data_IF_425269531504
#
_entry.id   IF_425269531504
#
_cell.length_a   1.000
_cell.length_b   1.000
_cell.length_c   1.000
_cell.angle_alpha   90.00
_cell.angle_beta   90.00
_cell.angle_gamma   90.00
#
_symmetry.space_group_name_H-M   'P 1'
#
loop_
_entity.id
_entity.type
_entity.pdbx_description
1 polymer ?
#
# COMPACT_ATOMS: atom_id res chain seq x y z
N UNK A 1 3.36 12.48 -1.73
CA UNK A 1 3.97 11.24 -2.32
C UNK A 1 6.24 11.50 -2.41
N UNK A 2 6.15 12.82 -2.25
CA UNK A 2 7.69 12.65 -1.43
C UNK A 2 8.29 12.29 -0.53
N UNK A 3 8.04 11.81 0.21
CA UNK A 3 8.77 10.84 1.39
C UNK A 3 9.85 10.78 1.06
N UNK A 4 10.10 9.41 0.22
CA UNK A 4 11.54 9.01 -0.16
C UNK A 4 12.75 10.40 -0.44
N UNK A 5 12.05 11.24 -1.30
CA UNK A 5 12.69 12.49 -1.63
C UNK A 5 12.91 13.28 -0.51
N UNK A 6 12.03 13.40 0.40
CA UNK A 6 12.48 14.51 1.52
C UNK A 6 13.10 13.61 2.89
N UNK A 7 13.58 12.46 2.40
CA UNK A 7 14.40 11.83 3.29
C UNK A 7 16.09 11.12 2.49
N UNK A 8 16.21 11.94 1.37
CA UNK A 8 17.39 11.79 0.93
C UNK A 8 17.29 10.29 0.02
N UNK A 9 16.63 9.65 -0.28
CA UNK A 9 16.50 8.34 -1.42
C UNK A 9 17.11 8.95 -2.53
N UNK A 10 18.14 8.41 -2.96
CA UNK A 10 18.69 8.58 -4.21
C UNK A 10 18.02 8.24 -5.38
N UNK A 11 18.29 8.57 -6.47
CA UNK A 11 16.98 8.89 -7.81
C UNK A 11 16.89 7.13 -8.15
N UNK A 12 15.54 6.89 -8.11
CA UNK A 12 15.19 5.49 -8.32
C UNK A 12 13.76 4.99 -8.04
N UNK A 13 13.22 3.95 -8.36
CA UNK A 13 12.37 3.12 -8.04
C UNK A 13 11.95 2.27 -6.16
N UNK A 14 11.17 2.84 -6.05
CA UNK A 14 10.76 2.17 -4.31
C UNK A 14 9.81 1.25 -3.97
N UNK A 15 9.79 0.26 -4.45
CA UNK A 15 8.61 -0.72 -4.60
C UNK A 15 8.54 -1.36 -3.06
N UNK A 16 6.86 -1.05 -2.62
CA UNK A 16 6.75 -1.55 -1.08
C UNK A 16 5.08 -2.58 -1.51
N UNK A 17 5.60 -3.50 -0.88
CA UNK A 17 4.26 -4.24 -1.44
C UNK A 17 3.58 -4.69 0.08
N UNK A 18 2.43 -4.13 0.06
CA UNK A 18 1.40 -4.45 1.25
C UNK A 18 0.78 -5.57 1.15
N UNK A 19 0.70 -6.32 2.15
CA UNK A 19 -0.96 -7.29 2.29
C UNK A 19 -1.82 -6.85 3.58
N UNK A 20 -2.77 -6.75 3.55
CA UNK A 20 -3.78 -6.40 4.45
C UNK A 20 -5.10 -6.89 4.09
N UNK A 21 -6.38 -7.41 5.13
CA UNK A 21 -7.53 -7.77 4.82
C UNK A 21 -8.24 -6.97 4.02
N UNK A 22 -9.36 -7.15 3.13
CA UNK A 22 -10.35 -5.92 2.94
C UNK A 22 -11.98 -7.03 3.19
N UNK A 23 -12.43 -6.88 3.87
CA UNK A 23 -13.65 -7.22 4.59
C UNK A 23 -14.80 -6.92 3.49
N UNK A 24 -16.51 -7.39 4.30
CA UNK A 24 -17.50 -7.67 2.82
C UNK A 24 -18.22 -5.43 2.88
N UNK A 25 -17.58 -5.03 3.20
CA UNK A 25 -17.99 -3.94 3.52
C UNK A 25 -17.22 -2.38 3.30
N UNK A 26 -15.62 -3.59 2.49
CA UNK A 26 -14.88 -2.60 1.87
C UNK A 26 -13.85 -2.28 3.17
N UNK A 27 -14.04 -2.46 4.51
CA UNK A 27 -13.34 -2.00 5.81
C UNK A 27 -11.63 -2.83 5.58
N UNK A 28 -10.97 -2.12 6.28
CA UNK A 28 -9.25 -2.74 6.04
C UNK A 28 -9.18 -2.65 7.31
N UNK A 29 -8.28 -4.16 7.58
CA UNK A 29 -7.46 -4.40 8.67
C UNK A 29 -6.58 -5.41 8.57
N UNK A 30 -5.39 -5.14 9.28
CA UNK A 30 -3.99 -5.85 9.34
C UNK A 30 -3.42 -5.71 8.27
N UNK A 31 -2.94 -4.56 7.74
CA UNK A 31 -2.24 -3.86 6.85
C UNK A 31 -0.75 -4.16 7.31
N UNK A 32 0.50 -4.37 6.48
CA UNK A 32 1.52 -4.77 6.26
C UNK A 32 2.14 -4.82 5.44
N UNK A 33 3.49 -4.01 5.65
CA UNK A 33 4.29 -4.21 4.55
C UNK A 33 5.14 -4.91 4.59
N UNK A 34 5.26 -6.31 3.66
CA UNK A 34 6.28 -6.65 3.64
C UNK A 34 7.59 -6.71 3.24
N UNK A 35 7.85 -5.93 2.81
CA UNK A 35 9.28 -5.19 2.57
C UNK A 35 9.62 -3.75 2.83
N UNK A 36 10.83 -3.06 3.24
CA UNK A 36 10.78 -1.98 3.33
C UNK A 36 12.36 -1.58 2.72
N UNK A 37 12.29 -0.76 1.68
CA UNK A 37 13.21 -0.39 0.60
C UNK A 37 14.07 0.80 1.20
N UNK A 38 13.74 1.11 2.81
CA UNK A 38 14.03 2.44 3.45
C UNK A 38 13.48 3.86 3.28
N UNK A 39 13.94 4.59 3.88
CA UNK A 39 13.90 5.95 3.54
C UNK A 39 12.10 6.76 3.52
N UNK A 40 11.22 5.81 4.50
CA UNK A 40 10.11 6.02 5.05
C UNK A 40 9.47 5.89 3.80
N UNK A 41 9.26 4.85 2.81
CA UNK A 41 8.73 4.27 2.23
C UNK A 41 7.54 3.30 2.85
N UNK A 42 7.82 2.40 3.53
CA UNK A 42 6.96 1.60 3.76
C UNK A 42 5.74 2.14 4.97
N UNK A 43 6.15 3.21 5.93
CA UNK A 43 5.47 3.85 6.33
C UNK A 43 4.42 4.36 6.29
N UNK A 44 4.77 5.09 4.69
CA UNK A 44 3.92 5.88 3.99
C UNK A 44 3.10 5.16 3.68
N UNK A 45 3.63 3.94 2.61
CA UNK A 45 2.52 3.14 1.85
C UNK A 45 1.46 2.32 2.85
N UNK A 46 1.74 2.59 4.01
CA UNK A 46 0.79 1.43 4.86
C UNK A 46 -0.03 2.72 5.32
N UNK A 47 0.22 4.54 5.27
CA UNK A 47 -0.23 5.60 5.25
C UNK A 47 -1.30 6.03 4.42
N UNK A 48 -0.99 5.82 3.09
CA UNK A 48 -1.85 5.96 1.76
C UNK A 48 -3.00 4.91 1.81
N UNK A 49 -2.36 3.32 2.17
CA UNK A 49 -3.42 2.59 2.24
C UNK A 49 -4.89 2.87 3.01
N UNK A 50 -4.51 3.49 4.28
CA UNK A 50 -4.95 3.71 5.26
C UNK A 50 -6.11 5.04 4.84
N UNK A 51 -5.68 6.37 4.29
CA UNK A 51 -6.50 6.92 3.84
C UNK A 51 -6.96 7.05 2.76
N UNK A 52 -6.91 5.68 1.75
CA UNK A 52 -7.48 5.63 0.59
C UNK A 52 -9.02 5.91 1.24
N UNK A 53 -9.68 5.59 0.15
CA UNK A 53 -11.25 5.22 -0.05
C UNK A 53 -11.65 3.64 0.52
N UNK A 54 -12.74 3.70 1.28
CA UNK A 54 -13.52 1.87 0.62
C UNK A 54 -13.01 1.50 0.11
N UNK A 55 -12.34 0.20 0.22
CA UNK A 55 -11.87 -1.29 -0.74
C UNK A 55 -13.55 -1.89 -1.36
N UNK A 56 -13.09 -2.17 -2.94
CA UNK A 56 -14.13 -3.28 -3.33
C UNK A 56 -13.92 -4.26 -3.16
N UNK A 57 -14.87 -5.27 -2.07
CA UNK A 57 -14.73 -6.71 -1.57
C UNK A 57 -14.53 -7.35 -2.62
N UNK A 58 -13.81 -8.84 -2.35
CA UNK A 58 -13.90 -9.84 -3.54
C UNK A 58 -15.08 -10.60 -3.42
N UNK A 59 -15.88 -10.33 -4.68
CA UNK A 59 -16.97 -11.53 -4.76
C UNK A 59 -16.81 -13.25 -5.35
N UNK A 60 -17.77 -13.88 -4.53
CA UNK A 60 -17.51 -14.99 -5.12
C UNK A 60 -19.12 -15.65 -4.90
N UNK A 61 -19.47 -15.95 -6.04
CA UNK A 61 -20.87 -16.82 -6.54
C UNK A 61 -21.91 -14.99 -5.98
N UNK A 62 -21.88 -14.16 -6.61
CA UNK A 62 -22.45 -12.85 -6.28
C UNK A 62 -22.16 -12.71 -5.05
N UNK A 63 -21.91 -13.42 -3.85
CA UNK A 63 -21.68 -12.35 -2.52
C UNK A 63 -20.19 -11.46 -2.09
N UNK A 64 -20.54 -10.22 -1.48
CA UNK A 64 -19.25 -10.08 -1.31
C UNK A 64 -18.45 -10.94 -0.01
N UNK A 65 -17.68 -11.23 0.06
CA UNK A 65 -16.84 -12.10 1.03
C UNK A 65 -15.07 -11.36 0.88
N UNK A 66 -14.81 -11.30 2.89
CA UNK A 66 -13.45 -11.41 3.48
C UNK A 66 -12.57 -11.76 2.35
N UNK A 67 -11.63 -11.12 2.27
CA UNK A 67 -9.98 -11.81 1.00
C UNK A 67 -9.12 -10.56 1.90
N UNK A 68 -7.84 -11.36 1.36
CA UNK A 68 -6.20 -11.14 1.32
C UNK A 68 -5.67 -10.40 0.88
N UNK A 69 -5.76 -9.43 0.54
CA UNK A 69 -5.67 -8.17 -0.52
C UNK A 69 -3.79 -8.35 -0.88
N UNK A 70 -3.11 -8.41 -1.41
CA UNK A 70 -1.56 -8.06 -2.15
C UNK A 70 -1.69 -6.45 -2.95
N UNK A 71 -1.23 -5.59 -2.54
CA UNK A 71 -1.13 -4.52 -3.17
C UNK A 71 0.41 -4.06 -3.15
N UNK A 72 0.95 -3.56 -4.67
CA UNK A 72 2.15 -2.93 -4.36
C UNK A 72 2.11 -1.48 -4.99
N UNK A 73 2.73 -0.48 -4.12
CA UNK A 73 2.61 1.04 -4.42
C UNK A 73 4.62 1.24 -4.63
N UNK A 74 4.55 2.06 -5.61
CA UNK A 74 5.81 2.17 -6.06
C UNK A 74 5.96 3.78 -6.09
N UNK A 75 7.25 4.12 -5.07
CA UNK A 75 7.64 5.80 -5.12
C UNK A 75 8.43 5.76 -6.12
N UNK A 76 8.21 6.89 -6.72
CA UNK A 76 9.61 6.96 -7.51
C UNK A 76 9.78 8.59 -7.77
N UNK A 77 11.76 8.37 -7.72
CA UNK A 77 12.41 9.55 -6.97
C UNK A 77 13.37 10.23 -8.76
N UNK A 78 12.58 11.10 -9.38
CA UNK A 78 13.49 11.35 -11.06
C UNK A 78 14.67 11.69 -10.39
N UNK A 79 15.82 11.43 -11.42
CA UNK A 79 16.85 12.28 -11.65
C UNK A 79 16.52 13.55 -11.72
N UNK A 80 17.44 14.63 -11.18
CA UNK A 80 17.17 15.82 -11.58
C UNK A 80 17.45 16.70 -13.11
#
# INVERSE_FOLDING_TARGET
MDVPVKNGAPPGKYNVTLRFLVDEQGGLSNIVAENDPGYGTAAEAVNLIKKGPNWVPAKQNGKDVKYLMKQSITFFVPED
#
